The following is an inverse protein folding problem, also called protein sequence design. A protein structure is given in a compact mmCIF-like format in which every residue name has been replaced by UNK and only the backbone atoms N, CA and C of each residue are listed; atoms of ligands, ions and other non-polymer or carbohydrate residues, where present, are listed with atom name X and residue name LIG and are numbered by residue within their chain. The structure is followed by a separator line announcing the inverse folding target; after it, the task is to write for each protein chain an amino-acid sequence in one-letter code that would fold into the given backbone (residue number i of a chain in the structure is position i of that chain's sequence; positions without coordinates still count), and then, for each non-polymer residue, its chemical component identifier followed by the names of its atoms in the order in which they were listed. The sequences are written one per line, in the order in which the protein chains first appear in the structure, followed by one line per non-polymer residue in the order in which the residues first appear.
data_IF_265541124564
#
_entry.id   IF_265541124564
#
_cell.length_a   1.000
_cell.length_b   1.000
_cell.length_c   1.000
_cell.angle_alpha   90.00
_cell.angle_beta   90.00
_cell.angle_gamma   90.00
#
_symmetry.space_group_name_H-M   'P 1'
#
loop_
_entity.id
_entity.type
_entity.pdbx_description
1 polymer ?
#
# COMPACT_ATOMS: atom_id res chain seq x y z
N UNK A 1 3.60 2.66 -8.13
CA UNK A 1 4.25 3.81 -7.87
C UNK A 1 3.76 4.99 -8.25
N UNK A 2 2.72 5.78 -8.63
CA UNK A 2 1.74 6.20 -9.32
C UNK A 2 1.95 7.68 -8.23
N UNK A 3 2.34 8.25 -7.57
CA UNK A 3 1.91 9.20 -6.52
C UNK A 3 3.07 10.40 -6.67
N UNK A 4 3.35 10.65 -7.93
CA UNK A 4 4.70 12.06 -8.42
C UNK A 4 3.76 12.42 -9.46
N UNK A 5 2.80 12.52 -9.56
CA UNK A 5 1.86 13.56 -10.25
C UNK A 5 1.28 14.45 -9.90
N UNK A 6 1.00 15.87 -9.36
CA UNK A 6 -0.74 16.66 -9.10
C UNK A 6 -1.26 17.21 -10.40
N UNK A 7 -2.29 17.07 -11.03
CA UNK A 7 -2.80 15.88 -10.33
C UNK A 7 -2.73 14.16 -10.58
N UNK A 8 -2.86 13.06 -9.90
CA UNK A 8 -2.56 11.83 -10.47
C UNK A 8 -2.60 11.87 -12.28
N UNK A 9 -2.04 10.87 -12.06
CA UNK A 9 -1.65 10.39 -13.74
C UNK A 9 -2.66 9.08 -14.41
N UNK A 10 -3.26 9.51 -15.04
CA UNK A 10 -4.08 8.19 -15.24
C UNK A 10 -3.82 6.61 -15.28
N UNK A 11 -4.10 5.60 -15.01
CA UNK A 11 -3.33 4.15 -15.36
C UNK A 11 -3.50 4.59 -17.39
N UNK A 12 -2.47 3.80 -17.59
CA UNK A 12 -2.20 3.64 -19.26
C UNK A 12 -3.26 2.64 -19.86
N UNK A 13 -3.88 2.45 -21.20
CA UNK A 13 -4.80 1.75 -21.34
C UNK A 13 -4.57 0.31 -21.53
N UNK A 14 -3.32 -0.43 -21.54
CA UNK A 14 -2.58 -1.68 -21.54
C UNK A 14 -2.78 -2.48 -20.08
N UNK A 15 -3.10 -1.33 -19.13
CA UNK A 15 -3.60 -1.63 -17.46
C UNK A 15 -5.22 -2.12 -17.52
N UNK A 16 -5.46 -1.79 -17.93
CA UNK A 16 -7.59 -2.18 -18.22
C UNK A 16 -7.71 -3.40 -18.13
N UNK A 17 -7.01 -4.62 -18.82
CA UNK A 17 -7.41 -5.92 -18.18
C UNK A 17 -6.63 -5.88 -17.33
N UNK A 18 -5.65 -5.76 -16.51
CA UNK A 18 -5.29 -6.11 -15.49
C UNK A 18 -6.09 -5.45 -14.40
N UNK A 19 -6.61 -3.99 -13.96
CA UNK A 19 -7.40 -3.51 -13.30
C UNK A 19 -8.73 -4.41 -13.25
N UNK A 20 -9.25 -4.63 -14.41
CA UNK A 20 -10.62 -6.12 -14.43
C UNK A 20 -10.19 -7.06 -13.67
N UNK A 21 -8.99 -7.48 -14.15
CA UNK A 21 -9.29 -9.04 -13.75
C UNK A 21 -8.97 -8.66 -11.87
N UNK A 22 -8.21 -7.68 -11.55
CA UNK A 22 -8.29 -7.65 -9.72
C UNK A 22 -9.43 -7.44 -9.40
N UNK A 23 -10.92 -6.96 -9.99
CA UNK A 23 -12.22 -7.24 -9.51
C UNK A 23 -12.55 -5.85 -9.78
N UNK A 24 -12.11 -4.19 -10.50
CA UNK A 24 -12.65 -3.30 -10.61
C UNK A 24 -13.27 -3.35 -11.96
N UNK A 25 -14.79 -2.85 -11.87
CA UNK A 25 -15.23 -2.46 -12.91
C UNK A 25 -14.91 -1.29 -13.97
N UNK A 26 -14.15 -1.36 -14.55
CA UNK A 26 -13.21 -0.50 -15.83
C UNK A 26 -13.96 -0.47 -16.75
N UNK A 27 -14.22 0.68 -17.73
CA UNK A 27 -14.51 0.79 -19.38
C UNK A 27 -13.24 1.63 -19.89
N UNK A 28 -13.31 2.38 -21.03
CA UNK A 28 -12.04 3.16 -21.71
C UNK A 28 -12.88 4.63 -22.10
N UNK A 29 -12.95 5.45 -21.56
CA UNK A 29 -13.19 6.75 -21.83
C UNK A 29 -11.96 7.35 -22.57
N UNK A 30 -12.09 7.80 -23.55
CA UNK A 30 -11.09 8.44 -24.30
C UNK A 30 -9.71 8.06 -24.78
N UNK A 31 -9.40 6.60 -24.03
CA UNK A 31 -7.99 6.40 -24.11
C UNK A 31 -7.18 5.89 -22.80
N UNK A 32 -8.59 6.38 -21.61
CA UNK A 32 -8.20 6.43 -20.50
C UNK A 32 -9.22 5.58 -19.44
N UNK A 33 -8.50 4.34 -18.80
CA UNK A 33 -9.46 3.46 -18.02
C UNK A 33 -9.89 4.19 -16.78
N UNK A 34 -11.20 4.19 -16.87
CA UNK A 34 -12.27 4.56 -15.89
C UNK A 34 -13.16 3.55 -14.90
N UNK A 35 -13.48 3.90 -13.82
CA UNK A 35 -13.94 3.04 -13.19
C UNK A 35 -15.76 3.38 -13.47
N UNK A 36 -16.29 2.64 -13.32
CA UNK A 36 -17.97 2.47 -14.01
C UNK A 36 -18.74 3.07 -12.31
N UNK A 37 -18.18 2.15 -11.24
CA UNK A 37 -19.01 2.22 -10.08
C UNK A 37 -17.55 2.42 -9.28
N UNK A 38 -18.03 3.14 -8.03
CA UNK A 38 -17.32 3.14 -6.84
C UNK A 38 -16.75 1.73 -6.24
N UNK A 39 -15.66 1.71 -6.22
CA UNK A 39 -15.40 0.41 -5.74
C UNK A 39 -14.20 0.17 -4.58
N UNK A 40 -15.06 -0.51 -3.14
CA UNK A 40 -14.23 -0.38 -1.99
C UNK A 40 -13.15 -1.38 -2.22
N UNK A 41 -12.28 -0.92 -2.01
CA UNK A 41 -10.72 -2.01 -2.00
C UNK A 41 -10.27 -2.73 -1.19
N UNK A 42 -10.49 -2.18 0.59
CA UNK A 42 -10.36 -2.74 1.63
C UNK A 42 -10.80 -2.04 2.96
N UNK A 43 -11.00 -2.42 4.23
CA UNK A 43 -11.43 -1.95 5.86
C UNK A 43 -10.47 -2.08 6.25
N UNK A 44 -10.45 -1.30 7.38
CA UNK A 44 -9.84 -0.96 8.69
C UNK A 44 -9.97 -2.52 9.49
N UNK A 45 -8.73 -3.15 9.41
CA UNK A 45 -8.94 -4.84 10.99
C UNK A 45 -9.17 -5.54 10.36
N UNK A 46 -9.14 -5.65 8.54
CA UNK A 46 -9.34 -6.46 7.68
C UNK A 46 -8.38 -7.53 7.45
N UNK A 47 -7.73 -8.56 6.82
CA UNK A 47 -6.68 -8.85 6.62
C UNK A 47 -6.95 -8.58 5.05
N UNK A 48 -5.77 -8.07 4.16
CA UNK A 48 -5.97 -7.75 2.52
C UNK A 48 -5.85 -9.56 2.25
N UNK A 49 -6.87 -8.91 0.74
CA UNK A 49 -6.32 -9.95 -0.25
C UNK A 49 -5.04 -10.18 -1.09
N UNK A 50 -4.39 -10.51 -1.71
CA UNK A 50 -3.43 -10.53 -2.89
C UNK A 50 -4.04 -9.28 -3.88
N UNK A 51 -5.29 -9.43 -4.19
CA UNK A 51 -5.84 -8.58 -5.35
C UNK A 51 -6.16 -7.58 -4.82
N UNK A 52 -6.17 -7.05 -3.43
CA UNK A 52 -6.58 -5.62 -2.33
C UNK A 52 -5.11 -5.29 -2.84
N UNK A 53 -4.05 -6.18 -1.98
CA UNK A 53 -3.08 -5.53 -1.57
C UNK A 53 -1.88 -5.01 -3.17
N UNK A 54 -2.40 -5.81 -4.21
CA UNK A 54 -2.13 -5.27 -6.22
C UNK A 54 -2.41 -4.38 -5.96
N UNK A 55 -4.00 -4.38 -6.04
CA UNK A 55 -4.53 -2.63 -6.64
C UNK A 55 -4.02 -1.17 -5.45
N UNK A 56 -3.79 -1.52 -3.83
CA UNK A 56 -2.66 -0.84 -2.92
C UNK A 56 -1.20 -0.50 -3.84
N UNK A 57 -0.53 -1.33 -4.20
CA UNK A 57 0.54 -1.34 -4.70
C UNK A 57 0.10 -0.56 -5.92
N UNK A 58 -0.42 -0.56 -7.07
CA UNK A 58 -0.69 -0.16 -8.24
C UNK A 58 -0.89 1.54 -8.00
N UNK A 59 -1.98 1.98 -7.30
CA UNK A 59 -2.25 3.07 -6.77
C UNK A 59 -1.29 3.64 -5.55
N UNK A 60 -0.19 2.99 -5.14
CA UNK A 60 0.90 3.49 -4.43
C UNK A 60 0.04 4.04 -3.38
N UNK A 61 -0.81 3.36 -2.32
CA UNK A 61 -1.20 3.88 -1.08
C UNK A 61 -0.22 2.78 -0.35
N UNK A 62 0.44 3.13 0.22
CA UNK A 62 1.42 2.32 1.29
C UNK A 62 0.50 2.02 2.79
N UNK A 63 -0.35 0.86 2.50
CA UNK A 63 -0.69 0.69 4.21
C UNK A 63 -0.05 0.11 5.34
N UNK A 64 1.27 -0.14 5.06
CA UNK A 64 1.38 -0.75 5.97
C UNK A 64 3.93 -0.21 6.27
N UNK A 65 3.85 0.09 7.32
CA UNK A 65 5.55 0.65 7.71
C UNK A 65 6.38 -0.72 8.08
N UNK A 66 7.06 -0.92 7.49
CA UNK A 66 8.53 -1.92 7.47
C UNK A 66 9.36 -1.15 8.28
N UNK A 67 9.36 -2.49 9.55
CA UNK A 67 10.98 -1.84 10.37
C UNK A 67 11.62 -2.86 10.49
N UNK A 68 12.67 -2.84 10.72
CA UNK A 68 13.90 -3.60 11.47
C UNK A 68 13.66 -4.02 12.70
N UNK A 69 13.71 -4.70 13.44
CA UNK A 69 13.99 -4.35 15.05
C UNK A 69 15.70 -5.79 14.89
N UNK A 70 16.38 -5.00 15.64
CA UNK A 70 17.71 -5.98 16.11
C UNK A 70 17.17 -7.01 17.24
N UNK A 71 17.27 -8.06 16.95
CA UNK A 71 17.40 -9.00 18.67
C UNK A 71 17.99 -9.27 19.01
N UNK A 72 19.29 -9.19 18.37
CA UNK A 72 20.62 -9.58 19.62
C UNK A 72 22.11 -8.90 18.78
N UNK A 73 23.46 -9.22 19.65
CA UNK A 73 24.64 -9.18 18.89
C UNK A 73 25.55 -9.61 19.17
N UNK A 74 26.47 -10.67 18.48
CA UNK A 74 27.58 -11.22 19.30
C UNK A 74 28.91 -10.03 19.29
N UNK A 75 29.77 -10.05 20.11
CA UNK A 75 31.04 -9.62 20.11
C UNK A 75 32.02 -9.78 20.04
N UNK A 76 32.94 -9.79 19.22
CA UNK A 76 34.04 -10.77 18.94
C UNK A 76 35.19 -10.35 20.21
N UNK A 77 35.29 -9.62 20.70
CA UNK A 77 36.31 -9.39 21.65
C UNK A 77 36.15 -10.07 22.47
N UNK A 78 34.80 -9.63 23.39
CA UNK A 78 34.09 -10.85 24.35
C UNK A 78 33.56 -12.07 24.33
N UNK A 79 33.33 -12.37 23.26
CA UNK A 79 32.99 -13.70 23.08
C UNK A 79 31.17 -13.79 22.82
N UNK A 80 30.78 -12.18 23.97
CA UNK A 80 29.78 -12.71 24.50
C UNK A 80 28.08 -12.30 23.27
N UNK A 81 27.05 -12.80 23.61
CA UNK A 81 25.71 -12.38 23.01
C UNK A 81 25.18 -11.94 24.09
N UNK A 82 24.65 -10.35 23.42
CA UNK A 82 23.82 -9.37 23.87
C UNK A 82 22.59 -9.49 23.20
N UNK A 83 21.37 -10.37 24.09
CA UNK A 83 20.29 -10.18 23.32
C UNK A 83 19.60 -8.57 23.92
N UNK A 84 18.88 -7.81 23.36
CA UNK A 84 18.42 -6.73 22.84
C UNK A 84 16.52 -7.65 23.08
N UNK A 85 16.20 -6.92 24.59
CA UNK A 85 15.15 -7.05 24.50
C UNK A 85 13.98 -5.95 23.44
N UNK A 86 13.04 -6.33 23.09
CA UNK A 86 12.43 -5.63 22.19
C UNK A 86 10.95 -6.00 22.30
N UNK A 87 10.10 -4.48 22.71
CA UNK A 87 8.63 -4.43 23.12
C UNK A 87 7.97 -4.91 21.61
N UNK A 88 6.99 -5.42 21.62
CA UNK A 88 6.35 -5.89 20.19
C UNK A 88 5.71 -4.73 19.71
N UNK A 89 6.35 -4.57 18.36
CA UNK A 89 5.56 -3.38 17.25
C UNK A 89 4.36 -2.93 17.42
N UNK A 90 4.01 -2.27 18.10
CA UNK A 90 2.59 -2.35 18.07
C UNK A 90 1.75 -1.60 16.67
N UNK A 91 0.63 -2.12 16.73
CA UNK A 91 0.72 -1.67 14.49
C UNK A 91 0.50 -0.10 14.84
N UNK A 92 0.84 0.96 14.05
CA UNK A 92 0.86 2.00 13.62
C UNK A 92 -0.68 2.55 13.29
N UNK A 93 -1.31 2.88 13.23
CA UNK A 93 -2.40 3.46 12.77
C UNK A 93 -1.86 4.54 11.85
N UNK A 94 -1.47 4.50 10.75
CA UNK A 94 -1.65 5.34 9.48
C UNK A 94 -2.69 6.25 10.00
N UNK A 95 -3.06 7.71 10.03
CA UNK A 95 -3.66 8.67 10.05
C UNK A 95 -4.19 9.19 8.35
N UNK A 96 -4.90 8.77 8.33
CA UNK A 96 -5.20 9.35 6.53
C UNK A 96 -5.53 11.15 6.35
N UNK A 97 -4.38 11.88 6.09
CA UNK A 97 -4.50 13.51 6.28
C UNK A 97 -4.44 13.24 4.38
N UNK A 98 -5.98 13.19 4.01
CA UNK A 98 -6.38 13.62 2.66
C UNK A 98 -7.81 14.23 2.93
N UNK A 99 -8.20 15.32 3.87
CA UNK A 99 -9.00 15.91 3.71
C UNK A 99 -8.45 16.79 3.26
N UNK A 100 -8.48 17.44 1.23
CA UNK A 100 -9.13 18.30 1.14
C UNK A 100 -9.56 18.17 -1.05
N UNK A 101 -10.32 18.04 -1.40
CA UNK A 101 -11.30 18.36 -2.90
C UNK A 101 -12.34 18.71 -1.98
N UNK A 102 -12.20 20.12 -2.04
CA UNK A 102 -13.21 21.09 -1.96
C UNK A 102 -13.39 21.89 -3.43
N UNK A 103 -14.68 21.79 -4.05
CA UNK A 103 -14.54 22.44 -5.31
C UNK A 103 -14.56 21.75 -6.70
#
# INVERSE_FOLDING_TARGET
MQQHSSPPEPFPHNEEPQLRRLGLRTSMNRGVPTLEVSHKVCEKGKVLTPEQAQLLKLVGIKMVAFKVVLRSRWDSASGEITQIEVEEIEEIEVEDEDEHMSE
#
